data_IF_857709389364
#
_entry.id   IF_857709389364
#
_cell.length_a   1.000
_cell.length_b   1.000
_cell.length_c   1.000
_cell.angle_alpha   90.00
_cell.angle_beta   90.00
_cell.angle_gamma   90.00
#
_symmetry.space_group_name_H-M   'P 1'
#
loop_
_entity.id
_entity.type
_entity.pdbx_description
1 polymer ?
#
# COMPACT_ATOMS: atom_id res chain seq x y z
N UNK A 1 -10.49 -5.17 -0.71
CA UNK A 1 -9.09 -4.06 -0.71
C UNK A 1 -9.37 -3.28 0.50
N UNK A 2 -8.64 -3.39 0.81
CA UNK A 2 -8.80 -2.52 2.46
C UNK A 2 -8.20 -1.44 2.27
N UNK A 3 -8.43 -0.48 1.93
CA UNK A 3 -8.27 1.32 1.73
C UNK A 3 -8.85 2.41 2.51
N UNK A 4 -8.95 2.58 3.76
CA UNK A 4 -9.75 3.18 4.93
C UNK A 4 -9.46 4.87 4.49
N UNK A 5 -10.43 5.31 4.31
CA UNK A 5 -10.07 6.75 4.47
C UNK A 5 -10.61 7.41 5.59
N UNK A 6 -9.65 8.52 6.36
CA UNK A 6 -10.01 8.98 7.49
C UNK A 6 -9.68 10.66 7.01
N UNK A 7 -9.90 11.55 8.40
CA UNK A 7 -9.74 12.29 8.05
C UNK A 7 -8.72 12.67 8.08
N UNK A 8 -8.09 13.32 6.30
CA UNK A 8 -6.52 13.87 6.31
C UNK A 8 -5.78 12.86 6.23
N UNK A 9 -6.24 11.46 5.61
CA UNK A 9 -5.30 10.58 5.31
C UNK A 9 -5.79 9.52 5.02
N UNK A 10 -5.44 8.35 4.22
CA UNK A 10 -5.64 7.04 3.45
C UNK A 10 -4.86 5.75 4.46
N UNK A 11 -5.36 4.77 4.84
CA UNK A 11 -4.32 3.57 5.17
C UNK A 11 -4.63 2.74 4.61
N UNK A 12 -3.92 2.47 3.72
CA UNK A 12 -3.74 0.96 3.11
C UNK A 12 -2.79 -0.12 3.62
N UNK A 13 -3.47 -0.84 3.08
CA UNK A 13 -2.59 -2.43 3.95
C UNK A 13 -2.31 -3.52 2.89
N UNK A 14 -0.99 -3.91 2.80
CA UNK A 14 -1.27 -5.40 2.10
C UNK A 14 -0.49 -6.34 2.14
N UNK A 15 -0.82 -7.61 2.22
CA UNK A 15 -0.52 -8.77 3.02
C UNK A 15 0.41 -9.56 2.06
N UNK A 16 1.04 -10.16 2.50
CA UNK A 16 2.20 -11.30 1.99
C UNK A 16 0.95 -12.65 1.53
N UNK A 17 0.77 -12.97 0.05
CA UNK A 17 0.21 -14.12 -0.44
C UNK A 17 0.47 -15.72 -0.61
N UNK A 18 2.12 -15.44 -0.41
CA UNK A 18 3.09 -16.47 -1.15
C UNK A 18 4.15 -16.43 -0.26
N UNK A 19 4.44 -17.21 0.49
CA UNK A 19 5.62 -17.47 1.08
C UNK A 19 7.30 -17.67 0.66
N UNK A 20 7.33 -17.34 -0.87
CA UNK A 20 8.20 -17.65 -1.90
C UNK A 20 8.65 -15.82 -1.81
N UNK A 21 7.23 -14.53 -1.95
CA UNK A 21 7.75 -13.56 -2.04
C UNK A 21 8.53 -12.83 -0.75
N UNK A 22 8.64 -11.65 -1.29
CA UNK A 22 9.95 -11.00 -0.43
C UNK A 22 9.75 -10.86 0.73
N UNK A 23 10.57 -10.52 1.94
CA UNK A 23 9.69 -10.22 3.02
C UNK A 23 8.98 -8.75 3.17
N UNK A 24 8.42 -8.17 4.17
CA UNK A 24 8.00 -7.14 4.14
C UNK A 24 8.88 -5.99 4.42
N UNK A 25 9.51 -5.89 4.66
CA UNK A 25 11.01 -4.77 4.62
C UNK A 25 11.68 -4.73 3.26
N UNK A 26 11.56 -5.68 2.84
CA UNK A 26 11.89 -5.25 1.38
C UNK A 26 11.07 -4.65 0.11
N UNK A 27 9.84 -5.44 0.43
CA UNK A 27 8.12 -5.18 -0.26
C UNK A 27 8.26 -3.34 0.05
N UNK A 28 8.08 -3.42 1.33
CA UNK A 28 7.94 -1.68 1.70
C UNK A 28 8.69 -1.01 0.76
N UNK A 29 10.07 -1.14 0.90
CA UNK A 29 10.68 -0.18 -0.07
C UNK A 29 10.84 -0.39 -1.42
N UNK A 30 10.05 -1.39 -2.01
CA UNK A 30 9.86 -1.55 -3.26
C UNK A 30 8.68 -1.06 -3.91
N UNK A 31 7.50 -0.83 -2.72
CA UNK A 31 6.21 -0.13 -2.96
C UNK A 31 6.55 1.38 -2.60
N UNK A 32 7.55 2.10 -1.81
CA UNK A 32 7.44 3.12 -1.64
C UNK A 32 8.20 3.49 -2.92
N UNK A 33 9.33 3.22 -3.45
CA UNK A 33 9.48 3.69 -4.74
C UNK A 33 8.67 3.14 -5.79
N UNK A 34 7.87 2.50 -5.80
CA UNK A 34 6.72 2.54 -6.60
C UNK A 34 5.60 4.16 -6.61
N UNK A 35 5.81 4.76 -5.59
CA UNK A 35 4.74 5.43 -5.45
C UNK A 35 5.24 7.14 -5.43
N UNK A 36 4.17 8.27 -6.01
CA UNK A 36 4.76 9.57 -6.01
C UNK A 36 5.86 9.77 -4.96
N UNK A 37 7.34 10.31 -4.89
CA UNK A 37 8.01 10.46 -4.15
C UNK A 37 7.57 11.52 -3.26
N UNK A 38 6.01 12.58 -3.69
CA UNK A 38 6.07 13.69 -2.73
C UNK A 38 5.04 13.33 -1.78
N UNK A 39 4.64 12.21 -2.12
CA UNK A 39 3.56 11.77 -0.96
C UNK A 39 4.09 11.65 0.55
N UNK A 40 3.70 12.26 1.69
CA UNK A 40 4.23 12.40 2.63
C UNK A 40 3.29 10.70 3.37
N UNK A 41 4.00 9.76 3.34
CA UNK A 41 4.11 8.28 4.39
C UNK A 41 4.38 8.20 5.42
N UNK A 42 3.27 7.40 6.69
CA UNK A 42 4.01 6.97 7.23
C UNK A 42 4.02 5.15 7.65
N UNK A 43 4.72 4.23 7.68
CA UNK A 43 5.01 2.98 7.00
C UNK A 43 4.97 2.11 8.77
N UNK A 44 4.26 0.87 8.21
CA UNK A 44 5.04 0.00 10.00
C UNK A 44 4.46 -1.70 8.96
N UNK A 45 5.24 -2.24 9.57
CA UNK A 45 5.26 -3.29 9.13
C UNK A 45 5.63 -4.27 9.97
N UNK A 46 4.92 -5.83 9.64
CA UNK A 46 4.83 -7.06 10.48
C UNK A 46 5.93 -7.85 9.59
N UNK A 47 5.33 -9.02 10.19
CA UNK A 47 5.80 -10.51 9.03
C UNK A 47 5.66 -10.53 7.53
N UNK A 48 3.96 -10.24 7.92
CA UNK A 48 3.53 -10.86 6.51
C UNK A 48 2.89 -9.56 6.14
N UNK A 49 2.70 -8.03 6.38
CA UNK A 49 1.63 -7.58 6.19
C UNK A 49 2.62 -5.84 6.53
N UNK A 50 2.09 -5.42 5.39
CA UNK A 50 2.27 -3.81 5.55
C UNK A 50 1.61 -3.35 5.41
N UNK A 51 1.60 -1.77 6.25
CA UNK A 51 0.56 -0.74 6.11
C UNK A 51 1.23 0.64 6.20
N UNK A 52 0.39 1.52 5.37
CA UNK A 52 0.92 2.71 4.60
C UNK A 52 -0.01 3.26 5.14
N UNK A 53 -0.18 4.51 5.62
CA UNK A 53 -0.35 5.88 6.55
C UNK A 53 -0.22 7.10 5.29
N UNK A 54 -1.19 7.35 3.89
CA UNK A 54 -0.81 8.61 3.50
C UNK A 54 -1.51 9.83 3.28
N UNK A 55 -1.02 10.73 3.48
CA UNK A 55 -1.42 12.11 3.79
C UNK A 55 -1.82 12.41 2.44
N UNK A 56 -3.70 12.59 3.21
CA UNK A 56 -4.16 13.55 1.85
C UNK A 56 -3.56 14.72 1.59
N UNK A 57 -3.78 15.47 0.38
CA UNK A 57 -3.77 17.16 -0.05
C UNK A 57 -3.90 17.05 -1.41
N UNK A 58 -3.55 18.12 -1.91
CA UNK A 58 -3.81 18.29 -3.26
C UNK A 58 -3.44 17.85 -4.38
N UNK A 59 -2.19 17.24 -3.87
CA UNK A 59 -1.83 16.00 -5.33
C UNK A 59 -1.51 15.11 -4.82
N UNK A 60 -2.50 14.31 -3.75
CA UNK A 60 -2.87 12.85 -2.95
C UNK A 60 -3.88 13.24 -2.54
N UNK A 61 -5.05 12.84 -3.62
CA UNK A 61 -5.89 12.57 -3.19
C UNK A 61 -6.81 10.81 -3.08
N UNK A 62 -7.94 10.97 -2.59
CA UNK A 62 -7.89 9.43 -2.34
C UNK A 62 -8.04 8.64 -3.45
N UNK A 63 -8.78 9.07 -4.57
CA UNK A 63 -9.00 8.14 -6.21
C UNK A 63 -7.22 7.85 -6.30
N UNK A 64 -6.46 9.25 -6.33
CA UNK A 64 -5.05 8.78 -6.98
C UNK A 64 -3.87 8.02 -6.03
N UNK A 65 -4.72 7.98 -4.73
CA UNK A 65 -3.54 7.13 -3.82
C UNK A 65 -4.29 6.02 -3.94
N UNK A 66 -5.36 5.39 -4.08
CA UNK A 66 -5.66 3.87 -4.88
C UNK A 66 -5.53 3.31 -5.54
N UNK A 67 -5.15 4.37 -6.88
CA UNK A 67 -4.97 3.85 -8.40
C UNK A 67 -3.56 3.50 -8.35
N UNK A 68 -3.00 4.36 -7.48
CA UNK A 68 -1.06 4.38 -7.57
C UNK A 68 -1.13 2.79 -6.49
N UNK A 69 -1.20 2.56 -5.59
CA UNK A 69 -1.54 1.69 -4.77
C UNK A 69 -1.30 0.09 -6.09
N UNK A 70 -2.92 -0.02 -6.58
CA UNK A 70 -3.20 -0.64 -7.12
C UNK A 70 -2.46 -1.09 -8.52
N UNK A 71 -1.96 0.17 -8.41
CA UNK A 71 -0.92 -0.40 -10.00
C UNK A 71 0.54 -0.31 -9.65
N UNK A 72 1.13 -0.23 -8.69
CA UNK A 72 2.47 -0.36 -7.48
C UNK A 72 1.98 -2.14 -7.52
N UNK A 73 1.27 -2.88 -7.01
CA UNK A 73 1.28 -3.90 -6.48
C UNK A 73 0.82 -5.25 -7.71
N UNK A 74 0.44 -4.54 -8.97
CA UNK A 74 0.84 -5.26 -10.63
C UNK A 74 1.76 -5.26 -10.55
N UNK A 75 3.27 -4.70 -10.41
CA UNK A 75 4.46 -4.89 -10.44
C UNK A 75 4.85 -6.38 -10.19
N UNK A 76 6.04 -6.91 -11.21
CA UNK A 76 6.72 -8.15 -10.80
C UNK A 76 7.45 -7.67 -9.38
N UNK A 77 8.04 -6.29 -9.12
CA UNK A 77 8.83 -6.58 -7.76
C UNK A 77 7.85 -6.48 -6.69
N UNK A 78 6.93 -6.82 -6.66
CA UNK A 78 5.44 -6.98 -5.31
C UNK A 78 4.99 -8.30 -5.76
N UNK A 79 5.44 -9.04 -6.82
CA UNK A 79 4.70 -10.54 -6.58
C UNK A 79 4.59 -11.32 -5.53
N UNK A 80 3.56 -11.63 -5.03
CA UNK A 80 3.17 -12.64 -4.16
C UNK A 80 2.71 -11.88 -3.10
N UNK A 81 2.39 -10.51 -3.20
CA UNK A 81 2.31 -9.31 -2.03
C UNK A 81 0.82 -8.94 -2.56
N UNK A 82 -0.64 -8.71 -2.15
CA UNK A 82 -1.87 -8.54 -2.31
C UNK A 82 -2.48 -7.07 -1.06
N UNK A 83 -3.58 -5.94 -1.94
CA UNK A 83 -3.66 -5.89 -0.99
C UNK A 83 -4.69 -6.87 0.00
N UNK A 84 -4.77 -6.01 1.13
CA UNK A 84 -5.93 -6.99 2.38
C UNK A 84 -7.12 -6.64 1.42
N UNK A 85 -7.97 -7.57 1.40
CA UNK A 85 -9.36 -7.76 0.73
C UNK A 85 -10.32 -7.47 1.79
N UNK A 86 -10.12 -6.78 3.14
CA UNK A 86 -11.19 -7.37 3.80
C UNK A 86 -11.91 -5.90 4.10
N UNK A 87 -12.59 -4.91 3.51
CA UNK A 87 -13.27 -3.51 3.19
C UNK A 87 -14.65 -4.40 3.15
N UNK A 88 -15.65 -3.70 3.89
CA UNK A 88 -16.98 -3.91 3.66
C UNK A 88 -17.51 -4.10 2.17
N UNK A 89 -16.86 -3.98 1.01
CA UNK A 89 -17.38 -4.16 -0.34
C UNK A 89 -16.64 -4.98 -0.64
N UNK A 90 -15.88 -6.03 0.47
CA UNK A 90 -14.92 -6.53 0.06
C UNK A 90 -14.19 -7.11 1.08
#
# INVERSE_FOLDING_TARGET
>A
VTVERHAGYVDVEAVRDDGRAPAAATTLVRLLALLPGHWACTEAVGLDWIRLRIVLGPHAGESAVREAVRTALTDPALRGWRLAGTGPGG
#
